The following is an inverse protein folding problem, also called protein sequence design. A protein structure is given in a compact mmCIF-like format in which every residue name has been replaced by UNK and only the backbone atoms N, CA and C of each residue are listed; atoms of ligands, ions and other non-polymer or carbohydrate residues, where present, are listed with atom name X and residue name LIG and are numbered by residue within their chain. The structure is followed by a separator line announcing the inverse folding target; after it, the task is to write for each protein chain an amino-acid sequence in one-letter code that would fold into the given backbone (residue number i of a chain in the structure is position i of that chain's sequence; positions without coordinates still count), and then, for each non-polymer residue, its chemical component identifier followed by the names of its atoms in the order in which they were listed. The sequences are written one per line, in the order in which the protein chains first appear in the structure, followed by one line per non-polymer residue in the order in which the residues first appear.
data_IF_663905055232
#
_entry.id   IF_663905055232
#
_cell.length_a   1.000
_cell.length_b   1.000
_cell.length_c   1.000
_cell.angle_alpha   90.00
_cell.angle_beta   90.00
_cell.angle_gamma   90.00
#
_symmetry.space_group_name_H-M   'P 1'
#
loop_
_entity.id
_entity.type
_entity.pdbx_description
1 polymer ?
#
# COMPACT_ATOMS: atom_id res chain seq x y z
N UNK A 1 -35.41 -20.74 69.48
CA UNK A 1 -35.65 -20.20 67.92
C UNK A 1 -34.44 -20.48 66.65
N UNK A 2 -35.26 -20.94 66.28
CA UNK A 2 -34.35 -21.86 65.35
C UNK A 2 -33.95 -20.72 64.22
N UNK A 3 -33.43 -20.50 63.57
CA UNK A 3 -32.95 -19.79 62.27
C UNK A 3 -32.48 -20.74 61.26
N UNK A 4 -33.24 -20.51 60.23
CA UNK A 4 -33.58 -21.19 59.22
C UNK A 4 -32.35 -20.17 58.15
N UNK A 5 -31.68 -20.37 57.77
CA UNK A 5 -30.44 -19.71 56.64
C UNK A 5 -31.03 -20.43 55.46
N UNK A 6 -31.46 -19.69 54.06
CA UNK A 6 -31.82 -19.57 52.94
C UNK A 6 -30.00 -19.83 51.83
N UNK A 7 -30.13 -20.74 51.76
CA UNK A 7 -28.94 -20.54 50.41
C UNK A 7 -29.55 -20.46 49.41
N UNK A 8 -29.16 -18.85 48.49
CA UNK A 8 -29.43 -18.69 47.16
C UNK A 8 -28.20 -18.96 46.49
N UNK A 9 -28.63 -19.77 45.54
CA UNK A 9 -27.73 -20.44 44.33
C UNK A 9 -28.39 -19.63 43.18
N UNK A 10 -27.05 -18.47 42.92
CA UNK A 10 -26.90 -17.96 41.78
C UNK A 10 -26.25 -18.39 40.65
N UNK A 11 -27.72 -18.86 39.87
CA UNK A 11 -26.86 -19.45 38.34
C UNK A 11 -26.30 -18.59 37.62
N UNK A 12 -24.99 -18.31 37.37
CA UNK A 12 -24.29 -18.53 36.28
C UNK A 12 -24.84 -18.55 35.16
N UNK A 13 -25.61 -17.74 34.61
CA UNK A 13 -25.40 -17.74 32.81
C UNK A 13 -24.38 -17.23 31.80
N UNK A 14 -23.18 -18.99 31.40
CA UNK A 14 -22.29 -18.30 30.99
C UNK A 14 -22.95 -17.79 29.41
N UNK A 15 -23.11 -16.99 29.29
CA UNK A 15 -22.98 -16.22 27.72
C UNK A 15 -21.89 -17.20 26.70
N UNK A 16 -21.94 -18.66 26.23
CA UNK A 16 -21.05 -18.50 24.81
C UNK A 16 -21.09 -17.54 24.10
N UNK A 17 -19.92 -16.78 23.93
CA UNK A 17 -20.08 -15.90 23.06
C UNK A 17 -20.37 -16.48 21.37
N UNK A 18 -21.34 -15.66 21.21
CA UNK A 18 -21.97 -16.02 19.03
C UNK A 18 -21.04 -16.03 18.56
N UNK A 19 -19.69 -16.70 18.34
CA UNK A 19 -19.00 -16.45 17.15
C UNK A 19 -20.15 -15.60 15.51
N UNK A 20 -19.60 -14.23 15.75
CA UNK A 20 -20.50 -13.90 14.33
C UNK A 20 -20.19 -14.40 13.09
N UNK A 21 -20.89 -15.60 12.84
CA UNK A 21 -20.02 -16.11 11.31
C UNK A 21 -19.93 -14.88 10.61
N UNK A 22 -18.47 -14.95 9.80
CA UNK A 22 -17.83 -14.01 8.98
C UNK A 22 -19.26 -13.79 7.62
N UNK A 23 -20.05 -12.28 7.13
CA UNK A 23 -20.67 -12.42 6.50
C UNK A 23 -20.47 -12.57 4.72
N UNK A 24 -21.43 -13.21 4.13
CA UNK A 24 -20.75 -13.73 3.00
C UNK A 24 -20.87 -12.58 1.79
N UNK A 25 -19.92 -12.66 1.45
CA UNK A 25 -19.24 -11.47 0.75
C UNK A 25 -20.49 -10.64 -0.55
N UNK A 26 -21.00 -12.10 -1.39
CA UNK A 26 -21.96 -12.00 -2.15
C UNK A 26 -23.35 -11.20 -1.65
N UNK A 27 -23.71 -10.82 -0.15
CA UNK A 27 -24.54 -10.19 0.21
C UNK A 27 -24.58 -9.18 0.61
N UNK A 28 -23.81 -8.60 0.74
CA UNK A 28 -23.13 -7.25 1.20
C UNK A 28 -23.31 -6.11 0.51
N UNK A 29 -24.07 -6.04 0.01
CA UNK A 29 -24.17 -4.65 -0.85
C UNK A 29 -25.69 -4.51 -1.74
N UNK A 30 -26.23 -4.98 -1.27
CA UNK A 30 -27.91 -4.74 -1.74
C UNK A 30 -28.20 -5.02 -2.99
N UNK A 31 -28.60 -4.19 -3.56
CA UNK A 31 -28.42 -4.46 -4.97
C UNK A 31 -27.73 -3.49 -5.92
N UNK A 32 -26.54 -3.31 -5.29
CA UNK A 32 -25.33 -2.86 -6.04
C UNK A 32 -24.33 -3.65 -6.39
N UNK A 33 -23.70 -3.68 -7.44
CA UNK A 33 -22.54 -4.67 -8.19
C UNK A 33 -21.65 -4.57 -7.18
N UNK A 34 -21.11 -5.83 -6.99
CA UNK A 34 -19.70 -6.22 -6.30
C UNK A 34 -18.74 -6.44 -7.39
N UNK A 35 -17.34 -5.66 -7.35
CA UNK A 35 -16.20 -6.45 -8.04
C UNK A 35 -15.51 -6.72 -7.19
N UNK A 36 -14.76 -7.74 -7.56
CA UNK A 36 -13.95 -8.99 -6.78
C UNK A 36 -12.37 -8.71 -7.22
N UNK A 37 -11.60 -8.44 -6.26
CA UNK A 37 -9.89 -7.79 -6.84
C UNK A 37 -9.23 -8.98 -5.93
N UNK A 38 -7.67 -9.07 -6.22
CA UNK A 38 -6.80 -9.03 -5.32
C UNK A 38 -5.70 -8.33 -5.83
N UNK A 39 -4.32 -8.62 -5.01
CA UNK A 39 -3.29 -7.98 -4.53
C UNK A 39 -2.65 -7.72 -3.52
N UNK A 40 -1.70 -6.86 -3.43
CA UNK A 40 -0.87 -6.84 -2.08
C UNK A 40 -1.47 -6.05 -1.17
N UNK A 41 -0.90 -6.71 0.00
CA UNK A 41 -1.26 -6.09 1.50
C UNK A 41 -0.95 -4.26 1.19
N UNK A 42 -0.24 -3.67 0.97
CA UNK A 42 0.63 -2.50 0.66
C UNK A 42 -0.16 -1.70 0.17
N UNK A 43 -1.54 -2.17 -1.02
CA UNK A 43 -2.40 -1.08 -0.82
C UNK A 43 -3.44 -1.26 -0.47
N UNK A 44 -4.03 -2.37 0.42
CA UNK A 44 -5.26 -2.75 0.82
C UNK A 44 -5.78 -1.17 1.33
N UNK A 45 -5.11 -0.81 2.00
CA UNK A 45 -5.60 0.75 2.55
C UNK A 45 -5.88 2.15 1.70
N UNK A 46 -5.25 2.14 0.71
CA UNK A 46 -5.67 2.84 -0.58
C UNK A 46 -7.05 2.25 -1.31
N UNK A 47 -6.87 0.93 -1.88
CA UNK A 47 -8.16 0.06 -1.88
C UNK A 47 -9.56 0.26 -1.31
N UNK A 48 -9.15 0.51 0.59
CA UNK A 48 -10.84 0.52 0.99
C UNK A 48 -11.00 1.91 0.80
N UNK A 49 -10.01 3.13 1.03
CA UNK A 49 -10.69 4.66 0.80
C UNK A 49 -11.17 4.64 -0.18
N UNK A 50 -10.90 4.19 -1.65
CA UNK A 50 -11.33 4.37 -2.98
C UNK A 50 -12.99 3.68 -3.21
N UNK A 51 -12.88 2.64 -2.37
CA UNK A 51 -14.03 1.91 -2.28
C UNK A 51 -15.39 2.70 -1.71
N UNK A 52 -15.26 3.13 -0.59
CA UNK A 52 -15.72 4.32 0.35
C UNK A 52 -16.43 5.34 -0.60
N UNK A 53 -15.60 5.94 -1.60
CA UNK A 53 -15.57 7.01 -2.73
C UNK A 53 -16.65 6.57 -3.73
N UNK A 54 -16.23 5.26 -4.40
CA UNK A 54 -17.60 4.58 -5.18
C UNK A 54 -18.61 4.53 -4.49
N UNK A 55 -18.67 3.85 -3.65
CA UNK A 55 -19.68 3.70 -2.40
C UNK A 55 -20.93 4.83 -2.30
N UNK A 56 -20.25 6.04 -2.44
CA UNK A 56 -20.89 7.19 -2.05
C UNK A 56 -21.38 8.14 -3.31
N UNK A 57 -21.33 7.52 -5.10
CA UNK A 57 -21.39 7.73 -6.08
C UNK A 57 -22.91 7.33 -6.12
N UNK A 58 -23.40 8.18 -7.38
CA UNK A 58 -24.63 7.74 -7.62
C UNK A 58 -24.85 6.29 -8.40
N UNK A 59 -23.85 5.80 -9.07
CA UNK A 59 -23.76 4.26 -9.52
C UNK A 59 -22.80 3.49 -8.44
N UNK A 60 -23.54 3.52 -7.24
CA UNK A 60 -22.55 2.57 -6.00
C UNK A 60 -22.06 1.00 -6.75
N UNK A 61 -20.61 0.98 -6.23
CA UNK A 61 -19.97 -0.29 -6.98
C UNK A 61 -19.13 -0.17 -5.49
N UNK A 62 -19.53 -1.78 -5.22
CA UNK A 62 -18.92 -2.67 -3.70
C UNK A 62 -17.89 -3.21 -4.34
N UNK A 63 -16.79 -2.83 -3.15
CA UNK A 63 -15.64 -3.82 -3.39
C UNK A 63 -15.07 -4.71 -2.49
N UNK A 64 -14.84 -5.91 -3.03
CA UNK A 64 -14.27 -7.03 -2.15
C UNK A 64 -13.11 -7.42 -2.63
N UNK A 65 -12.17 -7.45 -1.53
CA UNK A 65 -10.38 -7.32 -1.52
C UNK A 65 -9.60 -8.54 -0.84
N UNK A 66 -8.79 -9.10 -1.94
CA UNK A 66 -8.29 -9.88 -1.16
C UNK A 66 -6.76 -9.75 -1.07
N UNK A 67 -5.76 -9.46 0.08
CA UNK A 67 -4.81 -9.27 0.11
C UNK A 67 -3.69 -10.40 0.71
N UNK A 68 -4.44 -11.50 0.65
CA UNK A 68 -3.53 -12.64 1.56
C UNK A 68 -2.76 -13.06 1.13
N UNK A 69 -2.99 -13.54 -0.34
CA UNK A 69 -1.92 -13.95 -1.22
C UNK A 69 -1.05 -13.12 -1.85
N UNK A 70 -0.51 -12.41 -1.61
CA UNK A 70 0.35 -11.21 -1.96
C UNK A 70 -0.12 -10.73 -3.21
N UNK A 71 1.16 -9.80 -3.79
CA UNK A 71 0.41 -8.80 -4.87
C UNK A 71 1.08 -9.42 -5.96
N UNK A 72 1.37 -10.54 -6.11
CA UNK A 72 1.46 -11.02 -7.51
C UNK A 72 -0.14 -11.90 -7.69
N UNK A 73 -1.02 -12.44 -6.45
CA UNK A 73 -1.95 -13.11 -6.29
C UNK A 73 -3.01 -12.97 -7.84
N UNK A 74 -3.31 -11.09 -7.67
CA UNK A 74 -4.30 -10.74 -8.45
C UNK A 74 -3.74 -10.50 -10.33
N UNK A 75 -2.82 -10.68 -10.26
CA UNK A 75 -1.92 -10.14 -11.81
C UNK A 75 -2.27 -11.83 -11.98
N UNK A 76 -1.95 -12.55 -11.19
CA UNK A 76 -1.43 -14.26 -11.83
C UNK A 76 -2.60 -14.69 -12.20
N UNK A 77 -3.88 -14.36 -11.49
CA UNK A 77 -5.55 -14.96 -11.71
C UNK A 77 -5.53 -14.02 -13.30
N UNK A 78 -5.34 -12.78 -13.57
CA UNK A 78 -5.88 -12.30 -14.37
C UNK A 78 -5.08 -12.73 -15.75
N UNK A 79 -3.81 -13.07 -15.61
CA UNK A 79 -3.17 -13.56 -16.93
C UNK A 79 -3.68 -15.22 -16.91
N UNK A 80 -4.24 -15.74 -16.19
CA UNK A 80 -4.33 -17.18 -16.47
C UNK A 80 -3.63 -18.03 -15.49
N UNK A 81 -2.29 -17.73 -15.14
CA UNK A 81 -1.27 -18.71 -14.74
C UNK A 81 -1.20 -19.10 -13.41
N UNK A 82 -2.31 -18.86 -12.98
CA UNK A 82 -2.37 -19.29 -11.11
C UNK A 82 -4.16 -19.12 -10.95
N UNK A 83 -4.36 -19.63 -9.87
CA UNK A 83 -6.00 -19.72 -9.46
C UNK A 83 -6.71 -18.44 -10.35
N UNK A 84 -7.66 -18.69 -11.32
CA UNK A 84 -8.50 -17.36 -11.34
C UNK A 84 -9.73 -16.70 -10.50
N UNK A 85 -9.75 -17.29 -9.47
CA UNK A 85 -10.77 -16.79 -8.53
C UNK A 85 -10.14 -17.55 -7.32
N UNK A 86 -10.28 -16.33 -5.79
CA UNK A 86 -10.23 -15.90 -5.00
C UNK A 86 -11.45 -16.66 -4.14
N UNK A 87 -10.66 -17.08 -2.88
CA UNK A 87 -11.35 -18.16 -1.93
C UNK A 87 -11.17 -17.72 -0.62
N UNK A 88 -12.18 -18.23 0.37
CA UNK A 88 -11.60 -18.13 1.72
C UNK A 88 -12.33 -17.07 2.40
N UNK A 89 -11.58 -16.22 2.95
CA UNK A 89 -11.80 -14.87 3.58
C UNK A 89 -11.42 -13.25 2.44
N UNK A 90 -12.13 -12.51 2.83
CA UNK A 90 -11.90 -11.39 1.89
C UNK A 90 -11.95 -10.12 3.00
N UNK A 91 -11.42 -8.77 2.49
CA UNK A 91 -11.81 -7.16 3.04
C UNK A 91 -12.83 -6.79 2.61
N UNK A 92 -13.68 -6.31 3.16
CA UNK A 92 -14.34 -4.98 2.27
C UNK A 92 -14.50 -3.59 3.21
N UNK A 93 -15.10 -2.84 2.97
CA UNK A 93 -15.65 -1.52 3.57
C UNK A 93 -16.78 -1.28 3.23
N UNK A 94 -17.17 -0.68 4.49
CA UNK A 94 -18.30 -0.49 4.70
C UNK A 94 -18.90 1.32 4.20
N UNK A 95 -20.02 1.74 3.73
CA UNK A 95 -20.26 3.50 3.71
C UNK A 95 -19.20 4.75 4.73
N UNK A 96 -19.56 3.54 5.50
CA UNK A 96 -18.24 4.81 7.14
C UNK A 96 -16.78 4.58 7.13
N UNK A 97 -16.62 3.96 5.86
CA UNK A 97 -15.00 3.20 5.86
C UNK A 97 -14.45 2.49 6.84
N UNK A 98 -15.60 1.58 7.39
CA UNK A 98 -15.22 0.76 8.80
C UNK A 98 -14.66 -0.59 7.88
N UNK A 99 -13.29 -1.27 7.83
CA UNK A 99 -13.08 -2.15 6.97
C UNK A 99 -13.52 -3.32 7.78
N UNK A 100 -14.46 -4.06 7.30
CA UNK A 100 -14.86 -5.81 7.55
C UNK A 100 -14.23 -7.11 7.16
N UNK A 101 -14.85 -8.42 6.97
CA UNK A 101 -14.50 -9.45 6.71
C UNK A 101 -15.58 -10.06 6.01
N UNK A 102 -15.40 -10.73 5.30
CA UNK A 102 -16.76 -11.36 4.48
C UNK A 102 -16.09 -12.80 4.27
N UNK A 103 -16.60 -13.87 4.18
CA UNK A 103 -17.05 -14.89 3.15
C UNK A 103 -16.81 -15.02 1.78
N UNK A 104 -15.76 -15.68 0.74
CA UNK A 104 -16.33 -15.51 -0.54
C UNK A 104 -16.62 -17.09 -1.01
N UNK A 105 -17.62 -17.57 -1.66
CA UNK A 105 -17.63 -18.65 -2.81
C UNK A 105 -17.26 -19.52 -2.45
N UNK A 106 -17.68 -20.75 -2.07
CA UNK A 106 -17.05 -22.40 -2.05
C UNK A 106 -16.20 -22.23 -3.43
N UNK A 107 -16.79 -21.83 -4.35
CA UNK A 107 -16.25 -22.13 -5.53
C UNK A 107 -15.31 -21.18 -6.17
N UNK A 108 -15.13 -19.97 -5.00
CA UNK A 108 -14.45 -18.67 -5.48
C UNK A 108 -15.26 -17.93 -6.47
N UNK A 109 -14.79 -16.49 -6.16
CA UNK A 109 -14.99 -15.26 -6.82
C UNK A 109 -14.06 -15.13 -7.79
N UNK A 110 -14.33 -15.39 -9.12
CA UNK A 110 -13.46 -14.62 -9.92
C UNK A 110 -12.80 -13.46 -9.67
N UNK A 111 -11.32 -13.28 -10.05
CA UNK A 111 -10.87 -11.95 -10.05
C UNK A 111 -10.98 -11.09 -11.33
N UNK A 112 -11.67 -10.17 -11.07
CA UNK A 112 -11.84 -8.97 -11.60
C UNK A 112 -10.99 -7.59 -12.20
N UNK A 113 -10.10 -7.35 -11.10
CA UNK A 113 -9.09 -6.40 -10.76
C UNK A 113 -8.04 -6.61 -9.80
N UNK A 114 -6.75 -6.28 -10.02
CA UNK A 114 -5.79 -6.62 -9.35
C UNK A 114 -5.18 -5.30 -9.15
N UNK A 115 -4.27 -4.91 -7.56
CA UNK A 115 -3.18 -3.75 -7.49
C UNK A 115 -2.41 -4.05 -7.14
N UNK A 116 -1.20 -3.65 -7.77
CA UNK A 116 0.17 -3.60 -7.20
C UNK A 116 1.10 -2.50 -6.95
N UNK A 117 2.23 -2.58 -6.24
CA UNK A 117 3.22 -1.13 -6.39
C UNK A 117 4.11 -1.68 -7.32
N UNK A 118 3.99 -2.39 -8.51
CA UNK A 118 5.19 -2.90 -9.71
C UNK A 118 4.62 -2.71 -10.63
N UNK A 119 5.37 -3.03 -11.63
CA UNK A 119 5.33 -4.07 -12.89
C UNK A 119 4.86 -5.65 -12.52
N UNK A 120 3.77 -6.25 -13.79
CA UNK A 120 3.67 -7.81 -13.49
C UNK A 120 4.74 -8.67 -13.46
N UNK A 121 5.46 -8.34 -14.55
CA UNK A 121 6.71 -8.52 -14.93
C UNK A 121 7.75 -8.89 -13.89
N UNK A 122 7.54 -8.24 -12.84
CA UNK A 122 8.54 -8.69 -11.34
C UNK A 122 7.70 -10.20 -10.83
N UNK A 123 6.72 -10.19 -11.43
CA UNK A 123 5.90 -11.77 -10.47
C UNK A 123 6.47 -12.80 -10.92
N UNK A 124 6.90 -13.97 -10.30
CA UNK A 124 7.55 -15.03 -10.58
C UNK A 124 7.21 -15.99 -11.48
N UNK A 125 5.78 -15.87 -11.49
CA UNK A 125 4.83 -16.63 -12.55
C UNK A 125 4.54 -15.81 -13.97
N UNK A 126 5.20 -14.77 -14.01
CA UNK A 126 4.70 -14.04 -14.89
C UNK A 126 5.91 -14.27 -15.99
N UNK A 127 5.95 -15.10 -16.94
CA UNK A 127 7.83 -15.26 -17.34
C UNK A 127 8.30 -14.66 -18.45
N UNK A 128 6.82 -14.42 -19.27
CA UNK A 128 6.74 -13.71 -20.73
C UNK A 128 5.85 -12.84 -21.18
N UNK A 129 6.13 -11.41 -21.28
CA UNK A 129 4.97 -10.43 -21.21
C UNK A 129 3.65 -10.60 -22.12
N UNK A 130 3.40 -11.15 -22.94
CA UNK A 130 2.53 -11.59 -24.06
C UNK A 130 1.60 -12.46 -22.90
N UNK A 131 1.91 -12.97 -21.53
CA UNK A 131 0.93 -13.34 -20.88
C UNK A 131 0.11 -12.07 -20.19
N UNK A 132 0.26 -10.67 -20.10
CA UNK A 132 0.18 -9.78 -19.25
C UNK A 132 -0.60 -9.33 -20.82
N UNK A 133 -0.70 -9.66 -22.28
CA UNK A 133 -0.86 -8.74 -23.21
C UNK A 133 -2.72 -8.06 -23.39
N UNK A 134 -3.18 -9.13 -22.98
CA UNK A 134 -4.86 -8.99 -22.89
C UNK A 134 -5.08 -7.93 -21.44
N UNK A 135 -4.07 -7.61 -20.28
CA UNK A 135 -4.41 -6.86 -19.36
C UNK A 135 -3.94 -5.31 -19.54
N UNK A 136 -4.96 -4.68 -19.13
CA UNK A 136 -5.05 -3.32 -18.91
C UNK A 136 -4.00 -2.82 -17.50
N UNK A 137 -3.12 -1.91 -17.91
CA UNK A 137 -2.44 -1.30 -16.81
C UNK A 137 -2.13 -0.15 -16.56
N UNK A 138 -2.80 0.71 -15.61
CA UNK A 138 -3.21 2.00 -15.55
C UNK A 138 -2.41 2.20 -13.60
N UNK A 139 -1.52 3.22 -14.07
CA UNK A 139 -0.82 3.99 -12.46
C UNK A 139 -1.59 5.40 -12.10
N UNK A 140 -1.36 5.26 -10.55
CA UNK A 140 -1.91 6.14 -9.72
C UNK A 140 -1.09 6.73 -8.74
N UNK A 141 -1.34 6.89 -7.77
CA UNK A 141 -0.80 7.37 -6.20
C UNK A 141 0.69 6.91 -6.67
N UNK A 142 1.43 7.52 -6.14
CA UNK A 142 3.29 7.44 -5.53
C UNK A 142 3.17 6.37 -4.04
N UNK A 143 3.95 5.28 -4.37
CA UNK A 143 4.04 4.64 -2.73
C UNK A 143 5.70 4.78 -2.64
N UNK A 144 6.29 4.51 -1.63
CA UNK A 144 7.31 4.44 -1.17
C UNK A 144 7.46 3.02 -0.43
N UNK A 145 8.90 2.18 -0.79
CA UNK A 145 8.67 1.18 0.25
C UNK A 145 10.04 1.53 1.19
N UNK A 146 9.98 1.58 2.72
CA UNK A 146 10.21 1.96 3.42
C UNK A 146 11.14 0.52 4.11
N UNK A 147 12.84 0.57 4.25
CA UNK A 147 13.30 -0.56 5.13
C UNK A 147 13.58 0.29 6.74
N UNK A 148 12.71 -0.21 7.98
CA UNK A 148 13.00 0.60 9.25
C UNK A 148 13.53 -0.34 10.28
N UNK A 149 13.52 0.24 11.56
CA UNK A 149 14.05 -0.64 12.83
C UNK A 149 13.33 -0.57 13.62
N UNK A 150 13.62 -1.19 14.98
CA UNK A 150 12.83 -0.79 16.23
C UNK A 150 12.92 1.19 16.19
N UNK A 151 11.98 1.88 16.83
CA UNK A 151 12.24 3.10 17.29
C UNK A 151 13.19 3.51 18.01
N UNK A 152 13.72 2.44 19.04
CA UNK A 152 14.28 2.92 20.10
C UNK A 152 15.78 2.29 19.80
N UNK A 153 16.24 1.55 18.19
CA UNK A 153 17.25 1.24 17.53
C UNK A 153 18.11 3.20 17.01
N UNK A 154 19.59 2.91 17.14
CA UNK A 154 20.09 3.89 17.11
C UNK A 154 20.73 4.24 15.41
N UNK A 155 20.09 2.94 14.29
CA UNK A 155 20.63 3.41 13.25
C UNK A 155 19.72 4.24 12.55
N UNK A 156 20.60 4.76 11.49
CA UNK A 156 20.11 5.65 10.79
C UNK A 156 20.11 5.60 9.34
N UNK A 157 20.15 4.60 8.64
CA UNK A 157 20.72 4.50 7.53
C UNK A 157 21.35 2.61 6.79
N UNK A 158 21.20 2.43 6.07
CA UNK A 158 21.54 1.50 5.27
C UNK A 158 21.85 1.64 3.66
N UNK A 159 23.24 0.34 3.18
CA UNK A 159 23.01 1.19 1.98
C UNK A 159 22.63 -0.66 0.98
N UNK A 160 22.49 -0.40 -0.54
CA UNK A 160 21.61 -1.09 -1.19
C UNK A 160 22.65 -2.94 -0.72
N UNK A 161 24.02 -2.38 -0.96
CA UNK A 161 25.14 -3.62 -0.34
C UNK A 161 25.24 -3.52 0.99
N UNK A 162 24.98 -3.25 2.01
CA UNK A 162 24.73 -4.09 2.98
C UNK A 162 23.18 -4.89 3.34
N UNK A 163 22.04 -4.33 2.80
CA UNK A 163 20.90 -4.74 2.64
C UNK A 163 20.72 -5.85 1.84
N UNK A 164 21.42 -6.29 0.85
CA UNK A 164 21.82 -7.60 0.03
C UNK A 164 22.23 -8.23 1.16
N UNK A 165 23.95 -7.86 1.81
CA UNK A 165 24.65 -9.07 2.85
C UNK A 165 23.68 -9.19 3.79
N UNK A 166 22.49 -8.89 4.74
CA UNK A 166 22.43 -8.50 5.31
C UNK A 166 20.74 -9.65 5.39
N UNK A 167 20.12 -9.49 4.16
CA UNK A 167 19.20 -10.33 3.98
C UNK A 167 19.63 -10.95 3.47
N UNK A 168 20.66 -11.50 2.74
CA UNK A 168 21.65 -12.82 1.87
C UNK A 168 22.23 -14.02 2.50
N UNK A 169 22.63 -13.19 3.80
CA UNK A 169 23.90 -14.45 4.57
C UNK A 169 23.17 -13.95 6.13
N UNK A 170 22.41 -13.38 6.49
CA UNK A 170 21.92 -13.24 7.92
C UNK A 170 23.38 -13.12 8.70
N UNK A 171 23.56 -13.06 9.98
CA UNK A 171 24.78 -12.88 11.01
C UNK A 171 25.89 -13.20 10.39
N UNK A 172 26.23 -13.99 9.18
CA UNK A 172 26.90 -14.56 8.57
C UNK A 172 27.99 -13.53 7.62
N UNK A 173 26.89 -12.21 7.16
CA UNK A 173 27.59 -10.83 6.99
C UNK A 173 28.46 -10.17 7.71
N UNK A 174 28.51 -10.69 9.16
CA UNK A 174 29.24 -9.54 9.69
C UNK A 174 28.95 -8.24 10.05
N UNK A 175 28.11 -8.12 9.35
CA UNK A 175 27.34 -6.25 9.31
C UNK A 175 26.65 -5.72 10.52
N UNK A 176 27.21 -5.68 11.21
CA UNK A 176 27.05 -4.68 12.29
C UNK A 176 25.79 -3.74 12.41
N UNK A 177 24.91 -3.73 13.19
CA UNK A 177 24.10 -4.13 14.27
C UNK A 177 23.81 -5.29 13.91
N UNK A 178 23.66 -5.96 12.72
CA UNK A 178 22.88 -7.15 12.19
C UNK A 178 23.58 -8.24 12.45
N UNK A 179 23.74 -8.59 13.47
CA UNK A 179 24.86 -10.30 13.54
C UNK A 179 23.55 -10.67 14.15
N UNK A 180 22.58 -11.10 14.85
CA UNK A 180 21.66 -12.18 15.27
C UNK A 180 21.98 -12.92 14.53
N UNK A 181 22.26 -14.22 15.34
CA UNK A 181 21.59 -15.46 14.91
C UNK A 181 20.31 -16.09 14.91
N UNK A 182 19.91 -15.42 15.32
CA UNK A 182 18.51 -15.41 15.48
C UNK A 182 17.50 -15.15 14.57
N UNK A 183 17.26 -16.10 13.57
CA UNK A 183 16.14 -15.19 12.43
C UNK A 183 14.90 -14.36 12.30
N UNK A 184 14.55 -14.54 13.49
CA UNK A 184 13.73 -13.60 14.00
C UNK A 184 13.52 -12.08 14.19
N UNK A 185 15.21 -11.26 14.08
CA UNK A 185 15.87 -9.83 13.80
C UNK A 185 15.61 -9.84 12.61
N UNK A 186 15.49 -10.47 11.38
CA UNK A 186 15.65 -10.54 9.95
C UNK A 186 13.82 -10.25 9.17
N UNK A 187 13.51 -9.55 9.78
CA UNK A 187 11.79 -9.53 9.23
C UNK A 187 11.57 -9.12 7.64
N UNK A 188 11.01 -10.24 7.18
CA UNK A 188 10.71 -9.94 5.23
C UNK A 188 9.24 -10.34 4.98
N UNK A 189 9.19 -10.34 3.81
CA UNK A 189 8.27 -10.89 3.10
C UNK A 189 8.14 -12.19 2.63
N UNK A 190 7.04 -12.42 1.55
CA UNK A 190 7.10 -13.80 0.59
C UNK A 190 7.73 -12.87 -0.46
N UNK A 191 8.19 -13.87 -1.61
CA UNK A 191 8.15 -13.83 -3.07
C UNK A 191 7.25 -13.07 -3.68
N UNK A 192 5.90 -13.19 -3.23
CA UNK A 192 4.83 -12.77 -4.14
C UNK A 192 4.14 -10.98 -3.61
N UNK A 193 5.36 -10.37 -2.53
CA UNK A 193 5.01 -9.25 -1.87
C UNK A 193 5.58 -8.10 -2.94
N UNK A 194 4.89 -7.32 -3.09
CA UNK A 194 5.23 -6.46 -4.45
C UNK A 194 6.71 -5.41 -3.38
N UNK A 195 6.90 -5.32 -2.17
CA UNK A 195 7.53 -4.53 -1.44
C UNK A 195 8.78 -5.41 -1.03
N UNK A 196 8.90 -6.62 -1.38
CA UNK A 196 10.21 -8.14 -1.13
C UNK A 196 10.77 -7.40 -2.82
N UNK A 197 9.29 -8.05 -4.28
CA UNK A 197 9.96 -7.96 -5.31
C UNK A 197 10.84 -6.60 -5.50
N UNK A 198 10.36 -5.43 -5.20
CA UNK A 198 10.89 -3.93 -4.98
C UNK A 198 12.52 -3.83 -4.28
N UNK A 199 12.65 -4.23 -3.16
CA UNK A 199 13.93 -4.37 -2.65
C UNK A 199 14.86 -5.58 -3.89
N UNK A 200 14.20 -6.65 -3.63
CA UNK A 200 14.93 -7.53 -4.43
C UNK A 200 15.47 -7.33 -5.55
N UNK A 201 14.90 -6.85 -6.24
CA UNK A 201 15.50 -5.98 -7.74
C UNK A 201 16.45 -4.86 -7.40
N UNK A 202 16.26 -3.64 -6.20
CA UNK A 202 16.67 -2.73 -5.99
C UNK A 202 18.36 -3.30 -5.36
N UNK A 203 18.07 -4.20 -4.43
CA UNK A 203 19.63 -4.83 -4.19
C UNK A 203 20.02 -5.51 -5.07
N UNK A 204 19.56 -6.14 -5.68
CA UNK A 204 19.85 -7.21 -6.64
C UNK A 204 19.49 -8.34 -6.01
N UNK A 205 19.35 -8.93 -4.90
CA UNK A 205 18.85 -10.23 -4.08
C UNK A 205 18.13 -10.88 -4.41
N UNK A 206 18.42 -12.11 -5.12
CA UNK A 206 17.20 -12.90 -5.64
C UNK A 206 16.06 -13.17 -4.39
N UNK A 207 14.97 -12.59 -5.00
CA UNK A 207 13.66 -12.92 -4.03
C UNK A 207 13.43 -13.89 -3.25
N UNK A 208 13.80 -15.23 -3.93
CA UNK A 208 13.58 -16.43 -3.07
C UNK A 208 14.69 -16.80 -1.74
N UNK A 209 15.63 -15.48 -1.72
CA UNK A 209 16.95 -16.15 -1.05
C UNK A 209 17.03 -14.78 0.67
N UNK A 210 15.95 -14.26 0.66
CA UNK A 210 15.90 -13.48 1.55
C UNK A 210 16.01 -14.62 3.53
N UNK A 211 17.04 -13.97 4.09
CA UNK A 211 17.06 -14.37 5.23
C UNK A 211 16.29 -14.28 6.48
N UNK A 212 15.46 -14.79 7.59
CA UNK A 212 14.74 -14.08 8.18
C UNK A 212 13.47 -15.15 8.77
N UNK A 213 12.46 -14.08 8.65
CA UNK A 213 11.44 -14.51 9.14
C UNK A 213 10.00 -13.49 8.02
N UNK A 214 9.22 -14.33 7.29
CA UNK A 214 8.19 -14.12 6.78
C UNK A 214 7.00 -13.41 7.58
N UNK A 215 6.55 -11.96 7.34
CA UNK A 215 5.87 -11.69 8.39
C UNK A 215 4.45 -11.50 7.67
N UNK A 216 4.04 -11.95 6.50
CA UNK A 216 2.92 -12.51 5.68
C UNK A 216 2.20 -11.49 5.03
N UNK A 217 2.40 -10.06 6.10
CA UNK A 217 1.39 -8.44 5.81
C UNK A 217 2.21 -7.11 6.31
N UNK A 218 2.64 -6.41 5.50
CA UNK A 218 2.99 -5.23 5.92
C UNK A 218 3.27 -4.99 7.68
N UNK A 219 1.98 -4.76 8.15
CA UNK A 219 1.45 -4.28 9.48
C UNK A 219 1.65 -5.44 10.55
N UNK A 220 2.25 -6.47 10.14
CA UNK A 220 2.74 -7.47 10.88
C UNK A 220 4.66 -7.31 11.15
N UNK A 221 4.93 -7.20 9.69
CA UNK A 221 6.26 -6.36 9.65
C UNK A 221 6.80 -5.56 10.74
N UNK A 222 5.38 -4.50 10.75
CA UNK A 222 5.88 -3.64 11.97
C UNK A 222 6.04 -4.23 13.25
N UNK A 223 4.68 -4.70 13.61
CA UNK A 223 4.51 -5.31 14.36
C UNK A 223 5.54 -5.92 15.38
N UNK A 224 6.19 -7.22 14.39
CA UNK A 224 7.25 -8.11 14.69
C UNK A 224 8.32 -7.50 15.32
N UNK A 225 8.90 -6.23 14.14
CA UNK A 225 9.85 -5.10 14.47
C UNK A 225 9.89 -4.65 15.87
N UNK A 226 8.66 -3.97 16.08
CA UNK A 226 8.24 -3.23 17.42
C UNK A 226 8.25 -4.25 18.90
N UNK A 227 8.35 -5.51 18.61
CA UNK A 227 8.46 -6.55 19.23
C UNK A 227 9.86 -7.10 19.68
N UNK A 228 10.85 -6.75 19.03
CA UNK A 228 11.93 -7.55 19.23
C UNK A 228 12.86 -6.96 20.44
N UNK A 229 13.43 -7.89 21.59
CA UNK A 229 14.17 -7.50 22.66
C UNK A 229 15.30 -6.67 22.16
N UNK A 230 16.02 -7.35 21.39
CA UNK A 230 16.68 -6.01 21.24
C UNK A 230 16.97 -5.18 19.80
N UNK A 231 16.37 -3.73 20.36
CA UNK A 231 15.90 -2.90 19.02
C UNK A 231 17.36 -2.74 17.89
N UNK A 232 18.60 -2.79 18.33
CA UNK A 232 19.77 -2.93 18.09
C UNK A 232 19.93 -3.79 16.67
N UNK A 233 19.67 -4.67 16.56
CA UNK A 233 19.63 -6.29 16.18
C UNK A 233 18.61 -5.97 15.16
N UNK A 234 17.45 -5.50 15.29
CA UNK A 234 16.26 -5.94 14.20
C UNK A 234 16.14 -4.54 13.34
N UNK A 235 16.01 -5.59 11.57
CA UNK A 235 15.72 -5.10 10.66
C UNK A 235 14.16 -5.14 10.06
N UNK A 236 14.00 -4.39 9.29
CA UNK A 236 12.20 -4.83 8.78
C UNK A 236 12.12 -4.38 7.42
N UNK A 237 11.04 -4.30 6.74
CA UNK A 237 10.68 -3.26 5.75
C UNK A 237 9.02 -3.55 5.48
N UNK A 238 8.30 -2.21 4.91
CA UNK A 238 7.08 -2.25 4.54
C UNK A 238 6.71 -1.45 3.33
N UNK A 239 5.69 -1.01 3.04
CA UNK A 239 5.32 -0.10 2.47
C UNK A 239 5.42 1.63 3.15
N UNK A 240 5.29 2.43 2.48
CA UNK A 240 6.01 4.02 3.50
C UNK A 240 4.48 4.31 4.08
N UNK A 241 3.58 4.14 3.64
CA UNK A 241 1.59 4.59 4.35
C UNK A 241 1.90 3.92 5.45
N UNK A 242 2.28 2.59 5.35
CA UNK A 242 2.17 1.72 7.01
C UNK A 242 3.14 1.45 7.69
N UNK A 243 4.94 2.53 7.23
CA UNK A 243 6.03 2.54 8.31
C UNK A 243 5.67 4.44 8.96
N UNK A 244 5.04 4.86 8.09
CA UNK A 244 4.81 6.12 8.14
C UNK A 244 3.58 6.23 9.49
N UNK A 245 2.54 5.46 8.92
CA UNK A 245 1.21 4.96 10.45
C UNK A 245 1.79 4.38 11.43
N UNK A 246 3.21 4.07 11.72
CA UNK A 246 3.77 3.62 12.90
C UNK A 246 4.85 4.37 13.19
N UNK A 247 5.24 5.34 12.86
CA UNK A 247 6.42 6.19 13.52
C UNK A 247 6.70 6.39 14.97
N UNK A 248 5.79 5.76 15.64
CA UNK A 248 5.88 5.69 17.23
C UNK A 248 6.57 4.58 17.51
N UNK A 249 6.52 3.51 17.04
CA UNK A 249 7.57 2.27 16.83
C UNK A 249 8.20 1.91 16.21
N UNK A 250 8.33 2.46 14.92
CA UNK A 250 9.38 1.96 14.18
C UNK A 250 9.96 3.27 13.90
N UNK A 251 11.57 3.20 12.96
CA UNK A 251 12.01 4.48 12.19
C UNK A 251 12.42 4.25 11.29
N UNK A 252 11.97 4.30 10.14
CA UNK A 252 12.37 4.74 8.93
C UNK A 252 13.87 4.78 8.36
N UNK A 253 14.83 3.99 7.71
CA UNK A 253 16.39 3.91 7.18
C UNK A 253 16.67 5.28 6.30
N UNK A 254 17.23 6.03 6.17
CA UNK A 254 17.81 6.68 4.27
C UNK A 254 18.69 4.97 3.82
N UNK A 255 17.73 5.14 2.63
CA UNK A 255 18.48 4.30 1.99
C UNK A 255 19.52 4.65 0.89
N UNK A 256 20.39 4.10 0.67
CA UNK A 256 21.51 4.42 -0.39
C UNK A 256 21.63 3.65 -1.17
N UNK A 257 21.26 4.10 -2.57
CA UNK A 257 21.11 3.04 -3.66
C UNK A 257 22.36 3.16 -4.22
N UNK A 258 22.95 2.25 -4.95
CA UNK A 258 24.39 1.59 -5.73
C UNK A 258 24.61 2.68 -6.61
N UNK A 259 25.53 3.77 -6.25
CA UNK A 259 25.92 4.91 -7.81
C UNK A 259 25.95 6.41 -6.83
N UNK A 260 24.85 6.16 -5.59
CA UNK A 260 24.85 7.32 -4.27
C UNK A 260 25.85 7.43 -3.61
N UNK A 261 26.19 9.13 -3.69
CA UNK A 261 26.84 9.19 -2.58
C UNK A 261 26.97 9.61 -1.53
N UNK A 262 25.45 9.96 -0.51
CA UNK A 262 24.43 9.31 0.25
C UNK A 262 23.51 8.74 0.46
N UNK A 263 22.89 8.54 1.37
CA UNK A 263 21.92 7.78 1.89
C UNK A 263 20.92 9.35 1.63
N UNK A 264 19.66 8.97 1.51
CA UNK A 264 17.91 9.83 1.93
C UNK A 264 17.02 9.05 2.09
N UNK A 265 16.67 9.92 3.21
CA UNK A 265 14.84 9.68 3.58
C UNK A 265 13.71 9.60 2.60
N UNK A 266 13.00 9.06 2.34
CA UNK A 266 11.87 9.11 2.04
C UNK A 266 11.44 11.07 1.67
N UNK A 267 11.47 10.99 3.07
CA UNK A 267 11.36 12.54 3.26
C UNK A 267 12.46 13.73 3.26
N UNK A 268 12.09 14.94 3.57
CA UNK A 268 13.97 15.75 3.67
C UNK A 268 14.44 15.12 5.19
N UNK A 269 13.79 14.67 5.99
CA UNK A 269 14.58 14.17 7.08
C UNK A 269 13.92 13.12 7.74
N UNK A 270 14.92 12.66 8.80
CA UNK A 270 14.09 11.27 9.55
C UNK A 270 12.71 11.68 9.95
N UNK A 271 12.34 12.67 10.63
CA UNK A 271 11.40 13.34 11.25
C UNK A 271 10.10 14.06 10.26
N UNK A 272 10.78 14.27 9.12
CA UNK A 272 9.50 14.92 8.07
C UNK A 272 8.47 14.26 7.49
N UNK A 273 7.02 14.69 7.42
CA UNK A 273 6.41 13.81 6.84
C UNK A 273 6.39 14.86 4.88
N UNK A 274 7.03 15.12 4.51
CA UNK A 274 7.03 15.62 3.44
C UNK A 274 7.30 15.20 1.96
N UNK A 275 7.61 14.20 2.15
CA UNK A 275 8.42 13.05 1.18
C UNK A 275 8.88 13.85 -0.34
N UNK A 276 9.64 15.05 0.48
CA UNK A 276 10.71 15.64 -0.39
C UNK A 276 11.80 14.74 -1.71
N UNK A 277 12.09 13.70 -0.29
CA UNK A 277 13.45 13.25 -1.74
C UNK A 277 12.22 11.97 -2.33
N UNK A 278 11.27 11.56 -1.85
CA UNK A 278 10.69 10.73 -3.10
C UNK A 278 10.01 11.69 -4.36
N UNK A 279 9.41 13.12 -3.33
CA UNK A 279 8.53 13.59 -4.63
C UNK A 279 10.07 14.26 -5.93
N UNK A 280 11.17 14.70 -5.64
CA UNK A 280 12.10 15.05 -6.10
C UNK A 280 13.34 13.41 -6.74
N UNK A 281 12.91 12.62 -6.67
CA UNK A 281 13.13 11.32 -6.88
C UNK A 281 14.65 10.71 -6.64
N UNK A 282 15.11 11.52 -5.37
CA UNK A 282 16.65 11.16 -4.93
C UNK A 282 16.15 9.87 -3.85
N UNK A 283 14.87 9.62 -2.95
CA UNK A 283 15.37 8.41 -2.55
C UNK A 283 14.82 7.77 -3.45
N UNK A 284 15.55 6.38 -3.43
CA UNK A 284 15.56 5.34 -4.56
C UNK A 284 14.22 4.00 -4.74
N UNK A 285 13.95 4.13 -3.46
CA UNK A 285 12.63 3.12 -3.34
C UNK A 285 11.32 3.78 -3.10
N UNK A 286 11.02 3.70 -5.17
CA UNK A 286 9.43 4.43 -5.15
C UNK A 286 9.11 3.84 -6.35
N UNK A 287 7.79 4.32 -6.62
CA UNK A 287 7.13 3.63 -7.41
C UNK A 287 5.63 3.93 -7.67
N UNK A 288 4.83 4.24 -8.52
CA UNK A 288 3.12 4.11 -8.75
C UNK A 288 2.40 2.79 -7.97
N UNK A 289 1.72 3.22 -7.73
CA UNK A 289 0.54 1.90 -7.74
C UNK A 289 -0.05 1.75 -9.02
N UNK A 290 -0.05 0.08 -9.66
CA UNK A 290 -0.52 0.08 -10.60
C UNK A 290 -1.77 -0.98 -10.22
N UNK A 291 -2.79 -0.69 -11.26
CA UNK A 291 -4.02 -1.24 -11.51
C UNK A 291 -4.64 -1.62 -12.57
N UNK A 292 -4.84 -2.88 -12.59
CA UNK A 292 -5.23 -4.06 -13.70
C UNK A 292 -6.43 -4.47 -13.91
N UNK A 293 -6.94 -4.63 -14.85
CA UNK A 293 -8.04 -5.62 -15.37
C UNK A 293 -8.06 -5.94 -16.92
N UNK A 294 -9.05 -7.17 -16.97
CA UNK A 294 -8.84 -7.56 -18.62
C UNK A 294 -9.37 -6.24 -19.09
N UNK A 295 -8.77 -6.24 -20.48
CA UNK A 295 -8.94 -5.32 -21.39
C UNK A 295 -10.23 -5.46 -22.18
N UNK A 296 -10.52 -4.51 -22.36
CA UNK A 296 -12.03 -4.29 -23.17
C UNK A 296 -11.64 -3.67 -25.05
N UNK A 297 -12.72 -3.87 -25.31
CA UNK A 297 -12.44 -3.60 -26.96
C UNK A 297 -11.46 -2.53 -27.40
N UNK A 298 -11.59 -1.35 -27.00
CA UNK A 298 -10.77 -0.31 -26.74
C UNK A 298 -9.42 -0.34 -26.19
N UNK A 299 -8.19 -0.11 -27.10
CA UNK A 299 -6.83 -0.45 -26.26
C UNK A 299 -7.09 0.67 -24.88
N UNK A 300 -6.61 0.14 -24.30
CA UNK A 300 -6.29 0.75 -22.76
C UNK A 300 -7.95 1.19 -21.75
N UNK A 301 -8.85 0.27 -22.38
CA UNK A 301 -10.15 0.33 -22.16
C UNK A 301 -10.31 -1.00 -20.69
N UNK A 302 -11.14 -1.17 -20.07
CA UNK A 302 -11.51 -2.34 -19.08
C UNK A 302 -12.75 -2.87 -19.57
N UNK A 303 -12.60 -4.27 -19.64
CA UNK A 303 -13.83 -5.29 -19.95
C UNK A 303 -15.04 -5.07 -19.33
N UNK A 304 -14.82 -4.58 -18.23
CA UNK A 304 -15.91 -4.28 -16.69
C UNK A 304 -15.99 -2.77 -16.74
N UNK A 305 -17.27 -2.53 -16.62
CA UNK A 305 -17.19 -1.29 -16.34
C UNK A 305 -17.53 -0.68 -14.91
N UNK A 306 -17.90 -1.26 -14.53
CA UNK A 306 -17.30 -1.59 -12.61
C UNK A 306 -15.85 -1.34 -12.40
N UNK A 307 -15.14 -1.73 -13.02
CA UNK A 307 -13.50 -1.30 -12.88
C UNK A 307 -13.19 -0.86 -13.44
N UNK A 308 -13.86 -0.42 -14.63
CA UNK A 308 -13.37 0.85 -15.23
C UNK A 308 -13.73 2.20 -14.30
N UNK A 309 -14.65 2.23 -13.78
CA UNK A 309 -14.47 3.40 -12.67
C UNK A 309 -14.29 3.32 -11.73
N UNK A 310 -13.79 2.13 -11.02
CA UNK A 310 -12.72 2.13 -9.66
C UNK A 310 -11.48 2.33 -10.15
N UNK A 311 -11.31 1.38 -11.02
CA UNK A 311 -9.44 1.60 -11.32
C UNK A 311 -9.57 3.32 -12.11
N UNK A 312 -10.80 3.87 -12.85
CA UNK A 312 -10.59 5.23 -13.39
C UNK A 312 -10.23 6.66 -12.47
N UNK A 313 -11.23 6.05 -10.97
CA UNK A 313 -10.69 6.95 -10.06
C UNK A 313 -9.73 6.90 -9.50
N UNK A 314 -9.09 5.24 -9.03
CA UNK A 314 -7.56 5.28 -8.60
C UNK A 314 -6.28 6.11 -9.31
N UNK A 315 -6.66 5.73 -10.56
CA UNK A 315 -5.61 6.60 -11.45
C UNK A 315 -5.98 8.08 -11.57
N UNK A 316 -6.86 8.64 -10.89
CA UNK A 316 -7.13 9.76 -11.55
C UNK A 316 -7.97 10.65 -12.72
N UNK A 317 -7.97 8.76 -13.66
CA UNK A 317 -8.83 9.33 -15.07
C UNK A 317 -9.87 9.67 -14.88
N UNK A 318 -10.57 9.19 -14.16
CA UNK A 318 -12.62 10.02 -13.54
C UNK A 318 -12.84 9.95 -12.28
N UNK A 319 -13.69 11.05 -12.01
CA UNK A 319 -14.45 11.13 -10.78
C UNK A 319 -15.47 10.49 -10.98
N UNK A 320 -15.89 9.32 -9.76
CA UNK A 320 -17.12 9.12 -9.65
C UNK A 320 -18.39 10.21 -9.21
N UNK A 321 -19.28 9.98 -10.17
CA UNK A 321 -20.50 11.12 -10.00
C UNK A 321 -21.43 10.99 -9.06
N UNK A 322 -21.59 12.48 -8.59
CA UNK A 322 -21.97 12.90 -7.28
C UNK A 322 -20.77 12.52 -5.73
N UNK A 323 -20.09 12.39 -6.93
CA UNK A 323 -19.15 12.61 -5.27
C UNK A 323 -17.78 13.76 -5.25
N UNK A 324 -17.38 14.13 -4.19
CA UNK A 324 -16.34 15.22 -4.30
C UNK A 324 -14.82 14.97 -3.59
N UNK A 325 -14.93 13.98 -3.03
CA UNK A 325 -13.90 13.40 -2.88
C UNK A 325 -12.70 13.24 -3.81
N UNK A 326 -11.77 13.88 -4.63
CA UNK A 326 -10.72 13.37 -5.31
C UNK A 326 -9.55 12.17 -4.86
N UNK A 327 -9.42 11.54 -6.14
CA UNK A 327 -8.32 10.56 -5.58
C UNK A 327 -6.75 11.65 -5.24
N UNK A 328 -6.63 12.59 -5.16
CA UNK A 328 -5.40 13.41 -4.67
C UNK A 328 -5.56 13.61 -3.06
N UNK A 329 -6.69 13.75 -2.96
CA UNK A 329 -7.23 13.83 -1.43
C UNK A 329 -7.11 12.30 -0.68
N UNK A 330 -7.64 11.20 -1.41
CA UNK A 330 -7.53 10.07 -0.85
C UNK A 330 -6.19 8.90 -0.83
N UNK A 331 -5.05 9.63 -1.77
CA UNK A 331 -3.81 9.32 -1.59
C UNK A 331 -2.71 10.19 -0.43
N UNK A 332 -3.04 11.58 -0.54
CA UNK A 332 -2.43 12.06 0.69
C UNK A 332 -3.33 11.60 2.31
N UNK A 333 -4.32 11.84 2.24
CA UNK A 333 -4.98 11.20 3.53
C UNK A 333 -4.54 9.30 3.55
N UNK A 334 -4.16 8.64 2.82
CA UNK A 334 -3.09 7.04 2.57
C UNK A 334 -1.95 7.69 2.60
N UNK A 335 -1.25 9.10 2.88
CA UNK A 335 0.62 8.87 3.04
C UNK A 335 0.96 8.63 1.93
N UNK A 336 0.22 8.55 0.60
CA UNK A 336 0.98 8.48 -0.48
C UNK A 336 0.85 9.71 -1.09
N UNK A 337 1.92 9.70 -2.00
CA UNK A 337 1.92 11.25 -3.02
C UNK A 337 1.07 11.07 -4.22
N UNK A 338 0.33 11.94 -4.29
CA UNK A 338 -0.52 12.32 -5.78
C UNK A 338 0.84 12.65 -6.81
N UNK A 339 -0.15 11.95 -8.31
CA UNK A 339 1.43 12.01 -9.03
C UNK A 339 1.48 13.41 -9.15
N UNK A 340 0.29 14.74 -9.12
CA UNK A 340 0.49 16.02 -8.91
C UNK A 340 1.63 17.01 -8.19
N UNK A 341 1.91 15.87 -7.05
CA UNK A 341 3.08 16.20 -6.48
C UNK A 341 4.57 16.07 -6.87
N UNK A 342 4.76 15.35 -7.70
CA UNK A 342 5.91 14.73 -8.17
C UNK A 342 6.49 15.77 -8.76
N UNK A 343 7.73 15.71 -8.70
CA UNK A 343 8.91 16.58 -9.64
C UNK A 343 10.03 15.48 -10.75
N UNK A 344 9.47 14.14 -10.23
CA UNK A 344 10.06 12.90 -10.76
C UNK A 344 9.60 12.16 -11.59
N UNK A 345 9.83 11.78 -12.53
CA UNK A 345 9.16 10.32 -12.94
C UNK A 345 10.14 9.06 -13.03
N UNK A 346 9.52 7.80 -13.78
CA UNK A 346 10.46 6.71 -13.95
C UNK A 346 9.89 6.55 -15.23
N UNK A 347 10.77 5.73 -16.70
CA UNK A 347 10.38 5.06 -17.40
C UNK A 347 10.11 3.94 -17.26
N UNK A 348 9.90 3.17 -16.44
CA UNK A 348 9.32 1.89 -15.44
C UNK A 348 9.78 1.75 -14.14
N UNK A 349 9.41 0.78 -13.53
CA UNK A 349 10.09 0.27 -12.35
C UNK A 349 11.50 0.25 -11.79
N UNK A 350 11.75 1.00 -10.98
CA UNK A 350 13.67 1.39 -10.71
C UNK A 350 14.18 1.68 -11.94
N UNK A 351 13.59 2.05 -12.69
CA UNK A 351 14.02 1.93 -14.32
C UNK A 351 14.80 3.85 -13.79
N UNK A 352 15.46 4.52 -14.67
CA UNK A 352 16.06 5.40 -14.72
C UNK A 352 14.79 6.95 -14.00
N UNK A 353 15.30 8.23 -13.36
CA UNK A 353 14.47 8.95 -13.00
C UNK A 353 14.92 10.39 -14.23
N UNK A 354 13.81 10.80 -14.24
CA UNK A 354 13.14 12.06 -15.45
C UNK A 354 13.10 13.30 -14.50
N UNK A 355 13.49 14.52 -14.80
CA UNK A 355 11.96 15.53 -14.61
C UNK A 355 10.85 15.22 -14.82
N UNK A 356 10.31 15.95 -13.50
CA UNK A 356 8.51 16.20 -14.31
C UNK A 356 8.03 16.98 -13.40
N UNK A 357 6.95 17.84 -14.72
CA UNK A 357 6.48 18.91 -14.10
C UNK A 357 5.01 18.42 -14.63
N UNK A 358 3.90 18.36 -13.47
CA UNK A 358 2.71 18.08 -13.84
C UNK A 358 1.98 19.25 -14.24
N UNK A 359 1.16 18.67 -15.30
CA UNK A 359 0.22 19.61 -16.13
C UNK A 359 -0.64 20.79 -14.66
N UNK A 360 -0.78 19.62 -14.00
CA UNK A 360 -2.16 20.65 -12.82
C UNK A 360 -1.30 20.28 -11.50
N UNK A 361 -0.51 21.23 -11.09
CA UNK A 361 0.52 20.81 -9.59
C UNK A 361 -0.32 21.08 -8.35
N UNK A 362 -0.18 20.06 -7.43
CA UNK A 362 -1.17 20.55 -5.86
C UNK A 362 0.08 20.46 -4.96
N UNK A 363 1.16 20.83 -5.13
CA UNK A 363 2.19 20.58 -4.38
C UNK A 363 1.56 21.50 -2.96
N UNK A 364 1.25 22.88 -3.09
CA UNK A 364 1.33 23.06 -1.42
C UNK A 364 -0.28 22.82 -1.02
N UNK A 365 -0.75 21.97 -1.79
CA UNK A 365 -2.39 21.28 -0.84
C UNK A 365 -1.24 19.90 -0.31
N UNK A 366 -0.51 19.67 -0.60
CA UNK A 366 0.17 17.95 -0.49
C UNK A 366 0.81 18.49 0.89
N UNK A 367 1.87 19.62 0.24
CA UNK A 367 2.42 19.46 1.62
C UNK A 367 1.62 20.36 3.20
N UNK A 368 0.88 21.14 2.52
CA UNK A 368 -0.03 21.13 3.72
C UNK A 368 -0.73 20.31 4.91
N UNK A 369 -1.43 19.13 3.75
CA UNK A 369 -1.51 18.03 4.57
C UNK A 369 -0.84 17.24 5.05
N UNK A 370 -0.04 17.19 4.20
CA UNK A 370 1.23 16.22 5.35
C UNK A 370 1.80 16.43 5.66
N UNK A 371 2.35 17.68 6.49
CA UNK A 371 3.20 18.34 7.32
C UNK A 371 2.14 19.13 8.06
N UNK A 372 0.99 20.21 7.66
CA UNK A 372 0.21 20.86 8.59
C UNK A 372 0.59 22.15 8.26
N UNK A 373 1.57 22.73 7.43
CA UNK A 373 2.37 24.10 6.99
C UNK A 373 2.47 23.99 5.37
N UNK A 374 1.91 25.21 5.13
CA UNK A 374 2.81 25.22 3.37
C UNK A 374 2.84 27.31 3.45
N UNK A 375 3.73 27.07 2.72
CA UNK A 375 4.47 28.81 2.60
C UNK A 375 3.48 29.22 1.54
N UNK A 376 2.40 28.60 0.48
CA UNK A 376 1.40 29.22 -0.34
C UNK A 376 0.03 29.77 0.24
N UNK A 377 -0.46 30.76 -0.76
CA UNK A 377 -1.49 31.76 -0.21
C UNK A 377 -2.77 30.35 -0.59
N UNK A 378 -3.79 30.86 0.31
CA UNK A 378 -4.76 29.94 0.50
C UNK A 378 -6.06 30.96 -0.63
N UNK A 379 -6.15 30.54 -1.38
CA UNK A 379 -7.48 30.83 -2.23
C UNK A 379 -9.25 30.39 -2.69
N UNK A 380 -9.84 31.03 -2.84
CA UNK A 380 -11.34 30.82 -2.75
C UNK A 380 -11.38 31.06 -4.55
N UNK A 381 -12.77 31.08 -5.00
CA UNK A 381 -13.63 31.82 -5.96
C UNK A 381 -13.58 33.71 -5.32
N UNK A 382 -13.43 34.02 -4.43
CA UNK A 382 -13.61 34.79 -3.79
C UNK A 382 -12.63 35.58 -3.42
N UNK A 383 -10.84 34.87 -3.34
CA UNK A 383 -9.56 35.26 -3.42
C UNK A 383 -8.89 35.05 -4.68
N UNK A 384 -9.01 34.92 -5.66
CA UNK A 384 -8.01 34.30 -6.36
C UNK A 384 -6.59 34.85 -6.57
N UNK A 385 -6.00 33.27 -7.03
CA UNK A 385 -4.33 33.74 -6.58
C UNK A 385 -3.72 35.07 -7.37
N UNK A 386 -2.74 35.84 -6.91
CA UNK A 386 -2.31 36.61 -7.55
C UNK A 386 -1.19 36.28 -8.86
N UNK A 387 -0.37 34.97 -8.49
CA UNK A 387 -0.02 34.15 -9.78
C UNK A 387 -0.21 32.68 -9.34
N UNK A 388 -0.24 31.62 -10.20
CA UNK A 388 -0.62 30.44 -10.31
C UNK A 388 -2.12 30.59 -10.83
N UNK A 389 -2.62 29.16 -10.33
CA UNK A 389 -3.77 28.61 -10.34
C UNK A 389 -4.36 28.03 -9.04
N UNK A 390 -5.61 28.75 -8.64
CA UNK A 390 -6.27 28.25 -7.44
C UNK A 390 -6.57 26.58 -7.51
N UNK A 391 -5.89 25.56 -6.73
CA UNK A 391 -6.79 24.17 -6.72
C UNK A 391 -6.43 23.53 -5.32
N UNK A 392 -7.65 22.81 -5.27
CA UNK A 392 -7.71 22.72 -4.03
C UNK A 392 -8.23 23.50 -2.76
N UNK A 393 -7.83 24.66 -2.80
CA UNK A 393 -8.19 26.21 -2.11
C UNK A 393 -6.81 26.68 -1.88
N UNK A 394 -5.46 25.84 -2.76
CA UNK A 394 -3.87 26.91 -2.45
C UNK A 394 -3.90 27.34 -3.68
N UNK A 395 -3.07 28.36 -4.23
CA UNK A 395 -2.38 29.16 -5.45
C UNK A 395 -1.49 28.33 -5.29
N UNK A 396 -1.58 27.23 -6.94
CA UNK A 396 -0.21 26.36 -6.88
C UNK A 396 0.70 27.26 -8.25
N UNK A 397 1.69 26.78 -8.12
CA UNK A 397 2.20 27.74 -9.01
C UNK A 397 2.90 26.86 -10.61
N UNK A 398 3.23 27.09 -11.30
CA UNK A 398 3.13 26.55 -12.69
C UNK A 398 4.72 26.29 -12.76
#
# INVERSE_FOLDING_TARGET
MKHRSFAFVAMLAAGLPAQALAADCTTLNGSSPIIYGAGGSAQTNLVGKAAVVLQGSTSPVFVVYQDSAGACAGINALAGVGPTSITGSASYWDSAGVKGSCTLALTGNAVQFAVMGNSPLLCPLITDPSLVADITDVTGPISSVNVFVPNASTQQSISSEAFYLIYGLGAAAGIAPWTSTDPAYFIHRNENSFVQLYLATASTLPVTKFYGVDAGTNANSVAYAAALANPEQGIAFASGDVADANRATVRTLAWQQAGQDVAYWPDSSATAFDKANVRSGQYYLWGANHFYGLQGVAEGSFADANVAAYVGYLSGASQPVGTTKTITETAVANKNVPTCAMHAQRSGDLGPVFAYEATEPCDCYFDFKATGATTCDVCDDSTPCATGTCRLGYCEAR
#
